data_IF_858140064784
#
_entry.id   IF_858140064784
#
_cell.length_a   1.000
_cell.length_b   1.000
_cell.length_c   1.000
_cell.angle_alpha   90.00
_cell.angle_beta   90.00
_cell.angle_gamma   90.00
#
_symmetry.space_group_name_H-M   'P 1'
#
loop_
_entity.id
_entity.type
_entity.pdbx_description
1 polymer ?
#
# COMPACT_ATOMS: atom_id res chain seq x y z
N UNK A 1 -4.73 31.93 -5.18
CA UNK A 1 -4.08 31.46 -6.35
C UNK A 1 -5.09 31.07 -7.46
N UNK A 2 -5.65 31.31 -8.37
CA UNK A 2 -6.27 29.96 -9.05
C UNK A 2 -4.87 28.88 -9.35
N UNK A 3 -5.30 27.81 -9.02
CA UNK A 3 -3.82 26.61 -9.00
C UNK A 3 -3.17 25.97 -8.10
N UNK A 4 -3.96 26.26 -6.77
CA UNK A 4 -3.56 25.54 -5.91
C UNK A 4 -4.43 24.15 -5.53
N UNK A 5 -3.79 23.11 -5.67
CA UNK A 5 -4.11 21.99 -4.93
C UNK A 5 -4.94 21.29 -3.97
N UNK A 6 -6.38 22.14 -4.38
CA UNK A 6 -7.04 22.15 -2.96
C UNK A 6 -7.71 20.59 -2.59
N UNK A 7 -7.61 20.17 -1.57
CA UNK A 7 -7.97 18.96 -0.92
C UNK A 7 -9.41 18.56 -1.61
N UNK A 8 -9.30 17.22 -1.82
CA UNK A 8 -10.89 17.26 -2.66
C UNK A 8 -11.89 17.22 -2.10
N UNK A 9 -11.67 16.94 -0.51
CA UNK A 9 -12.60 16.98 1.13
C UNK A 9 -13.19 18.37 1.21
N UNK A 10 -12.60 19.44 0.86
CA UNK A 10 -12.24 20.62 1.20
C UNK A 10 -11.59 20.73 2.26
N UNK A 11 -10.75 20.02 2.98
CA UNK A 11 -10.26 20.04 4.09
C UNK A 11 -9.25 19.18 3.98
N UNK A 12 -7.80 19.84 4.75
CA UNK A 12 -6.67 18.89 4.73
C UNK A 12 -6.85 17.66 5.78
N UNK A 13 -7.12 18.19 6.94
CA UNK A 13 -7.86 17.06 7.56
C UNK A 13 -8.53 16.32 7.52
N UNK A 14 -9.62 16.23 7.07
CA UNK A 14 -10.36 15.60 6.56
C UNK A 14 -9.63 14.66 6.02
N UNK A 15 -8.75 15.42 4.41
CA UNK A 15 -7.98 14.08 4.24
C UNK A 15 -6.97 13.44 4.46
N UNK A 16 -6.54 13.99 5.65
CA UNK A 16 -5.55 12.75 6.83
C UNK A 16 -6.29 12.09 7.25
N UNK A 17 -7.29 12.30 7.79
CA UNK A 17 -8.59 11.00 8.36
C UNK A 17 -8.99 9.99 7.56
N UNK A 18 -9.24 10.39 6.64
CA UNK A 18 -9.64 8.96 4.92
C UNK A 18 -8.44 8.37 5.19
N UNK A 19 -7.65 9.50 4.76
CA UNK A 19 -5.82 8.53 4.32
C UNK A 19 -5.70 7.75 5.76
N UNK A 20 -6.00 7.77 6.78
CA UNK A 20 -5.39 7.27 8.39
C UNK A 20 -6.46 6.27 8.56
N UNK A 21 -8.10 6.10 8.61
CA UNK A 21 -8.76 5.25 8.58
C UNK A 21 -8.44 4.62 7.33
N UNK A 22 -8.33 4.86 6.21
CA UNK A 22 -7.91 3.37 4.91
C UNK A 22 -6.29 2.99 5.13
N UNK A 23 -5.73 3.59 5.73
CA UNK A 23 -4.35 2.63 6.33
C UNK A 23 -4.61 1.43 7.37
N UNK A 24 -5.37 2.30 8.31
CA UNK A 24 -5.90 1.09 9.48
C UNK A 24 -6.73 0.32 8.84
N UNK A 25 -7.70 0.38 8.47
CA UNK A 25 -8.59 -0.71 7.40
C UNK A 25 -7.66 -1.44 6.89
N UNK A 26 -7.03 -1.33 5.62
CA UNK A 26 -6.17 -2.43 5.31
C UNK A 26 -5.11 -3.08 6.09
N UNK A 27 -4.97 -2.62 6.77
CA UNK A 27 -3.84 -3.01 8.14
C UNK A 27 -4.96 -4.41 8.86
N UNK A 28 -5.76 -3.73 9.30
CA UNK A 28 -6.74 -4.55 10.21
C UNK A 28 -7.15 -5.90 9.45
N UNK A 29 -7.65 -5.80 8.04
CA UNK A 29 -8.08 -6.85 6.87
C UNK A 29 -6.66 -7.86 7.24
N UNK A 30 -5.56 -7.33 6.98
CA UNK A 30 -4.41 -8.46 7.25
C UNK A 30 -4.45 -9.20 8.35
N UNK A 31 -4.58 -8.14 9.20
CA UNK A 31 -4.31 -8.62 10.85
C UNK A 31 -5.69 -9.65 11.16
N UNK A 32 -6.47 -9.69 10.04
CA UNK A 32 -7.73 -10.48 11.02
C UNK A 32 -7.80 -12.06 10.80
N UNK A 33 -7.69 -12.91 11.84
CA UNK A 33 -7.41 -13.86 11.83
C UNK A 33 -8.64 -15.23 10.24
N UNK A 34 -9.97 -14.66 10.63
CA UNK A 34 -10.89 -15.00 9.91
C UNK A 34 -10.61 -14.92 7.84
N UNK A 35 -9.82 -13.70 7.76
CA UNK A 35 -9.35 -13.35 6.46
C UNK A 35 -8.32 -14.64 5.71
N UNK A 36 -7.38 -14.65 6.89
CA UNK A 36 -6.08 -15.74 6.77
C UNK A 36 -6.33 -17.38 6.88
N UNK A 37 -7.50 -17.75 7.56
CA UNK A 37 -7.77 -18.94 7.93
C UNK A 37 -8.31 -19.50 6.15
N UNK A 38 -8.90 -18.45 5.52
CA UNK A 38 -9.84 -19.13 4.13
C UNK A 38 -8.96 -19.08 3.20
N UNK A 39 -7.38 -18.63 3.19
CA UNK A 39 -6.32 -19.29 2.32
C UNK A 39 -6.03 -20.35 3.08
N UNK A 40 -5.63 -21.21 2.05
CA UNK A 40 -4.58 -22.80 1.50
C UNK A 40 -3.35 -22.07 2.29
N UNK A 41 -2.89 -20.95 1.74
CA UNK A 41 -1.59 -20.62 1.52
C UNK A 41 -1.19 -19.18 2.15
N UNK A 42 -0.21 -18.85 2.71
CA UNK A 42 0.38 -17.37 2.54
C UNK A 42 0.67 -16.89 1.99
N UNK A 43 0.95 -17.32 0.23
CA UNK A 43 1.25 -16.81 -0.98
C UNK A 43 0.14 -16.91 -1.44
N UNK A 44 -0.86 -17.31 -1.58
CA UNK A 44 -2.36 -17.06 -1.87
C UNK A 44 -3.03 -16.04 -1.58
N UNK A 45 -3.29 -16.08 0.06
CA UNK A 45 -3.62 -14.75 0.66
C UNK A 45 -3.15 -13.76 0.22
N UNK A 46 -1.31 -13.44 0.28
CA UNK A 46 -0.74 -12.57 0.11
C UNK A 46 -1.10 -11.89 -1.57
N UNK A 47 -1.40 -13.16 -2.75
CA UNK A 47 -1.59 -12.50 -4.28
C UNK A 47 -2.87 -12.08 -3.89
N UNK A 48 -4.23 -12.66 -3.29
CA UNK A 48 -5.37 -12.46 -3.44
C UNK A 48 -5.73 -10.70 -2.63
N UNK A 49 -5.21 -10.57 -1.52
CA UNK A 49 -5.33 -9.62 -0.73
C UNK A 49 -3.98 -8.28 -1.83
N UNK A 50 -3.31 -8.30 -2.31
CA UNK A 50 -2.57 -7.47 -3.30
C UNK A 50 -3.12 -6.69 -4.34
N UNK A 51 -4.18 -8.36 -4.90
CA UNK A 51 -4.29 -7.64 -6.47
C UNK A 51 -5.82 -7.33 -5.83
N UNK A 52 -6.72 -7.43 -4.28
CA UNK A 52 -7.95 -6.91 -4.30
C UNK A 52 -7.31 -5.29 -3.85
N UNK A 53 -6.27 -5.06 -3.33
CA UNK A 53 -5.69 -3.48 -2.92
C UNK A 53 -5.42 -2.84 -3.77
N UNK A 54 -4.73 -3.27 -5.01
CA UNK A 54 -4.60 -2.56 -6.54
C UNK A 54 -6.17 -2.22 -6.75
N UNK A 55 -6.96 -3.17 -7.20
CA UNK A 55 -8.19 -2.66 -7.66
C UNK A 55 -8.83 -1.35 -6.99
N UNK A 56 -8.65 -1.40 -5.53
CA UNK A 56 -9.48 -0.82 -4.67
C UNK A 56 -8.66 0.92 -4.76
N UNK A 57 -7.29 0.60 -5.27
CA UNK A 57 -6.28 1.43 -5.01
C UNK A 57 -6.61 2.54 -6.76
N UNK A 58 -6.71 1.57 -7.35
CA UNK A 58 -6.86 1.71 -9.06
C UNK A 58 -8.67 2.68 -9.06
N UNK A 59 -9.54 1.83 -8.08
CA UNK A 59 -10.81 2.84 -8.35
C UNK A 59 -10.39 3.99 -7.74
N UNK A 60 -9.87 4.38 -6.59
CA UNK A 60 -10.03 5.05 -5.60
C UNK A 60 -9.00 6.37 -6.87
N UNK A 61 -7.89 6.55 -7.04
CA UNK A 61 -7.48 7.49 -8.58
C UNK A 61 -8.39 7.49 -9.02
N UNK A 62 -9.00 6.82 -10.03
CA UNK A 62 -10.28 7.06 -11.19
C UNK A 62 -11.28 7.89 -10.67
N UNK A 63 -11.88 7.42 -9.57
CA UNK A 63 -12.61 8.18 -8.69
C UNK A 63 -11.90 9.74 -8.53
N UNK A 64 -11.09 10.09 -8.00
CA UNK A 64 -10.23 11.40 -7.24
C UNK A 64 -10.00 11.68 -9.26
N UNK A 65 -9.38 11.37 -9.95
CA UNK A 65 -9.63 12.18 -11.30
C UNK A 65 -10.88 12.47 -11.85
N UNK A 66 -12.07 11.54 -11.83
CA UNK A 66 -13.43 12.23 -11.90
C UNK A 66 -13.68 13.22 -11.71
N UNK A 67 -13.48 13.00 -10.42
CA UNK A 67 -14.31 14.39 -9.54
C UNK A 67 -13.60 15.31 -9.23
N UNK A 68 -12.03 15.53 -9.89
CA UNK A 68 -11.29 16.52 -9.90
C UNK A 68 -11.27 17.51 -11.44
N UNK A 69 -11.17 16.54 -12.12
CA UNK A 69 -11.20 16.85 -13.83
C UNK A 69 -12.49 16.37 -14.57
N UNK A 70 -13.32 17.26 -14.87
CA UNK A 70 -14.52 17.07 -15.67
C UNK A 70 -14.32 17.01 -16.94
N UNK A 71 -12.56 17.23 -17.64
CA UNK A 71 -12.27 16.79 -18.92
C UNK A 71 -11.37 15.76 -19.29
N UNK A 72 -11.64 14.29 -18.95
CA UNK A 72 -10.72 13.22 -18.68
C UNK A 72 -10.20 13.18 -20.01
N UNK A 73 -10.59 13.61 -21.38
CA UNK A 73 -10.49 12.99 -22.57
C UNK A 73 -8.85 14.03 -22.93
N UNK A 74 -8.49 15.00 -22.15
CA UNK A 74 -7.40 15.81 -22.08
C UNK A 74 -6.01 14.68 -21.68
N UNK A 75 -6.40 13.63 -21.19
CA UNK A 75 -5.08 12.70 -21.14
C UNK A 75 -4.84 11.57 -22.55
N UNK A 76 -3.14 11.61 -22.62
CA UNK A 76 -3.00 10.87 -23.63
C UNK A 76 -3.30 9.29 -22.69
N UNK A 77 -4.15 8.22 -23.64
CA UNK A 77 -4.39 6.97 -23.08
C UNK A 77 -3.70 6.31 -22.82
N UNK A 78 -2.28 6.02 -23.57
CA UNK A 78 -1.80 5.19 -23.84
C UNK A 78 -0.48 5.47 -22.67
N UNK A 79 -0.06 7.03 -21.98
CA UNK A 79 0.45 6.99 -21.16
C UNK A 79 0.28 6.48 -19.99
N UNK A 80 -1.01 6.76 -19.97
CA UNK A 80 -1.92 7.12 -18.57
C UNK A 80 -3.03 5.61 -18.15
N UNK A 81 -2.76 4.29 -19.25
CA UNK A 81 -2.83 3.08 -19.14
C UNK A 81 -1.48 2.50 -18.61
N UNK A 82 -0.13 3.04 -19.36
CA UNK A 82 1.20 2.35 -19.04
C UNK A 82 1.16 2.81 -17.30
N UNK A 83 1.00 4.10 -16.45
CA UNK A 83 1.09 4.54 -15.86
C UNK A 83 0.21 3.59 -14.09
N UNK A 84 -1.30 3.77 -15.30
CA UNK A 84 -1.93 2.68 -14.21
C UNK A 84 -1.61 1.65 -13.84
N UNK A 85 -1.44 0.60 -14.80
CA UNK A 85 -0.52 -0.68 -14.98
C UNK A 85 0.53 -0.66 -13.66
N UNK A 86 1.35 0.46 -13.60
CA UNK A 86 2.54 0.46 -13.55
C UNK A 86 2.74 0.52 -11.72
N UNK A 87 1.59 1.43 -11.38
CA UNK A 87 0.94 1.83 -10.39
C UNK A 87 -0.16 0.47 -9.37
N UNK A 88 -0.53 -0.26 -10.46
CA UNK A 88 -1.32 -0.98 -9.79
C UNK A 88 -0.59 -2.41 -9.59
N UNK A 89 0.44 -2.68 -10.41
CA UNK A 89 1.84 -3.70 -9.83
C UNK A 89 2.63 -3.36 -8.64
N UNK A 90 2.31 -2.27 -8.68
CA UNK A 90 3.57 -1.50 -7.16
C UNK A 90 2.55 -1.53 -5.84
N UNK A 91 1.54 -1.36 -6.09
CA UNK A 91 0.33 -1.29 -5.23
C UNK A 91 -0.18 -2.48 -4.89
N UNK A 92 -0.08 -3.98 -5.67
CA UNK A 92 -0.38 -4.84 -5.56
C UNK A 92 0.78 -5.80 -4.72
N UNK A 93 2.14 -5.13 -5.37
CA UNK A 93 3.77 -5.59 -4.27
C UNK A 93 3.63 -5.17 -3.03
N UNK A 94 3.70 -3.56 -3.12
CA UNK A 94 3.55 -3.14 -1.64
C UNK A 94 2.90 -4.14 -0.76
N UNK A 95 1.49 -3.75 -0.71
CA UNK A 95 0.62 -4.51 -0.46
C UNK A 95 0.68 -6.06 0.35
N UNK A 96 0.79 -6.89 -0.92
CA UNK A 96 0.94 -8.42 -0.99
C UNK A 96 2.33 -8.88 -0.41
N UNK A 97 3.40 -8.14 -0.66
CA UNK A 97 4.83 -8.63 0.34
C UNK A 97 4.16 -7.87 1.72
N UNK A 98 4.00 -7.34 2.40
CA UNK A 98 3.87 -7.10 3.44
C UNK A 98 2.16 -7.85 3.84
N UNK A 99 1.29 -8.46 3.64
CA UNK A 99 0.36 -9.08 3.54
C UNK A 99 1.55 -10.85 3.77
N UNK A 100 2.20 -11.63 2.82
CA UNK A 100 2.78 -12.07 2.78
C UNK A 100 3.72 -12.09 4.34
N UNK A 101 4.32 -11.51 4.66
CA UNK A 101 5.57 -11.57 5.17
C UNK A 101 4.66 -11.23 7.07
N UNK A 102 3.88 -10.64 6.74
CA UNK A 102 2.81 -10.73 8.37
C UNK A 102 2.24 -11.84 8.40
N UNK A 103 1.65 -12.75 7.44
CA UNK A 103 1.04 -14.13 7.45
C UNK A 103 2.10 -15.37 7.60
N UNK A 104 3.21 -15.41 7.46
CA UNK A 104 4.42 -16.23 7.29
C UNK A 104 5.08 -16.02 8.76
N UNK A 105 5.62 -15.00 8.75
CA UNK A 105 6.79 -14.92 9.73
C UNK A 105 6.30 -13.69 10.98
N UNK A 106 4.61 -12.77 10.78
CA UNK A 106 4.14 -12.09 12.22
C UNK A 106 4.57 -10.84 12.46
N UNK A 107 5.44 -10.33 11.21
CA UNK A 107 6.42 -9.39 11.27
C UNK A 107 5.83 -8.11 11.72
N UNK A 108 5.57 -7.11 12.91
CA UNK A 108 4.82 -6.02 13.64
C UNK A 108 5.05 -5.04 12.06
N UNK A 109 6.24 -4.74 11.86
CA UNK A 109 6.33 -3.75 10.94
C UNK A 109 6.13 -3.99 9.55
N UNK A 110 5.58 -4.89 9.19
CA UNK A 110 4.88 -5.07 7.55
C UNK A 110 3.44 -5.08 7.74
N UNK A 111 2.57 -4.78 8.80
CA UNK A 111 1.55 -3.91 9.05
C UNK A 111 1.90 -2.53 9.16
N UNK A 112 3.08 -2.00 9.55
CA UNK A 112 2.83 -0.60 9.49
C UNK A 112 3.77 0.13 8.50
N UNK A 113 4.62 -1.02 7.62
CA UNK A 113 4.90 -0.70 6.31
C UNK A 113 3.48 -0.13 5.32
N UNK A 114 2.65 -1.24 5.56
CA UNK A 114 1.35 -0.90 4.78
C UNK A 114 0.28 -0.09 4.84
N UNK A 115 0.48 0.29 6.57
CA UNK A 115 -0.54 1.65 6.90
C UNK A 115 0.24 2.95 6.26
N UNK A 116 1.56 2.84 6.03
CA UNK A 116 1.97 3.95 6.49
C UNK A 116 2.07 3.80 4.60
N UNK A 117 2.33 3.30 3.85
CA UNK A 117 2.20 2.94 2.23
C UNK A 117 0.72 3.50 1.84
N UNK A 118 -0.43 2.90 2.48
CA UNK A 118 -1.70 2.84 1.88
C UNK A 118 -2.23 4.52 2.94
N UNK A 119 -1.97 4.91 3.49
CA UNK A 119 -2.10 6.23 4.06
C UNK A 119 -1.55 7.46 3.51
N UNK A 120 -0.33 7.32 3.28
CA UNK A 120 0.08 8.23 2.25
C UNK A 120 -0.23 7.88 0.92
N UNK A 121 -0.31 6.99 -0.09
CA UNK A 121 -0.85 6.86 -1.66
C UNK A 121 -2.42 7.53 -1.35
N UNK A 122 -3.29 6.94 -0.30
CA UNK A 122 -4.57 7.73 -0.76
C UNK A 122 -4.52 9.23 0.08
N UNK A 123 -4.13 9.54 0.66
CA UNK A 123 -3.71 11.38 0.88
C UNK A 123 -3.17 12.20 -0.37
N UNK A 124 -1.77 11.33 -1.32
CA UNK A 124 -1.30 11.65 -2.49
C UNK A 124 -2.85 12.35 -3.33
N UNK A 125 -3.37 11.11 -3.44
CA UNK A 125 -4.58 10.78 -4.30
C UNK A 125 -5.79 11.92 -4.47
N UNK A 126 -6.07 12.24 -2.76
CA UNK A 126 -7.01 13.02 -2.31
C UNK A 126 -6.87 14.28 -2.55
N UNK A 127 -5.30 14.89 -2.02
CA UNK A 127 -4.73 16.02 -2.43
C UNK A 127 -4.53 16.29 -3.79
N UNK A 128 -3.96 15.93 -4.66
CA UNK A 128 -3.90 16.19 -5.66
C UNK A 128 -4.84 16.10 -6.79
N UNK A 129 -5.25 15.70 -6.82
CA UNK A 129 -6.22 14.56 -7.74
C UNK A 129 -5.64 13.91 -8.61
N UNK A 130 -6.65 12.97 -9.40
CA UNK A 130 -6.22 11.79 -10.07
C UNK A 130 -5.65 11.94 -11.34
N UNK A 131 -4.02 12.47 -11.30
CA UNK A 131 -3.64 13.43 -12.68
C UNK A 131 -2.75 11.84 -12.77
N UNK A 132 -2.26 11.94 -14.59
CA UNK A 132 -1.26 11.11 -14.71
C UNK A 132 0.21 11.26 -14.16
N UNK A 133 0.48 12.55 -14.06
CA UNK A 133 1.82 12.86 -13.40
C UNK A 133 1.94 12.18 -12.13
N UNK A 134 0.84 12.64 -11.34
CA UNK A 134 0.96 11.63 -9.62
C UNK A 134 0.89 10.46 -9.66
N UNK A 135 -0.12 9.60 -10.94
CA UNK A 135 0.29 8.16 -11.55
C UNK A 135 2.15 8.29 -12.02
N UNK A 136 2.62 9.01 -12.49
CA UNK A 136 4.14 9.03 -12.65
C UNK A 136 5.15 9.08 -11.55
N UNK A 137 4.67 10.27 -11.08
CA UNK A 137 5.85 10.40 -9.59
C UNK A 137 5.51 8.93 -8.53
N UNK A 138 3.94 8.26 -8.37
CA UNK A 138 4.00 7.36 -7.89
C UNK A 138 4.74 6.31 -8.11
N UNK A 139 4.02 5.75 -9.53
CA UNK A 139 4.79 4.37 -10.00
C UNK A 139 6.32 4.41 -10.08
N UNK A 140 6.67 5.52 -10.45
CA UNK A 140 8.31 5.69 -10.09
C UNK A 140 8.87 6.14 -9.48
N UNK A 141 9.08 6.49 -8.20
CA UNK A 141 9.26 7.21 -7.06
C UNK A 141 8.87 6.17 -5.79
N UNK A 142 7.34 6.34 -5.59
CA UNK A 142 7.06 6.23 -4.39
C UNK A 142 6.62 4.45 -4.00
N UNK A 143 6.49 4.04 -5.27
CA UNK A 143 6.63 2.58 -5.26
C UNK A 143 8.14 2.09 -4.81
N UNK A 144 9.03 2.26 -5.70
CA UNK A 144 10.41 1.94 -5.39
C UNK A 144 11.05 2.53 -3.59
N UNK A 145 10.45 3.72 -3.02
CA UNK A 145 10.75 3.99 -2.16
C UNK A 145 10.07 3.40 -1.14
N UNK A 146 8.47 2.54 -1.04
CA UNK A 146 7.68 2.01 -0.43
C UNK A 146 8.45 0.66 -0.22
N UNK A 147 8.96 0.17 -1.48
CA UNK A 147 9.60 -1.21 -1.23
C UNK A 147 10.58 -1.46 -0.47
N UNK A 148 11.73 -0.15 -0.21
CA UNK A 148 12.84 -0.46 -0.01
C UNK A 148 12.21 0.25 1.53
N UNK A 149 11.45 0.78 1.91
CA UNK A 149 11.57 1.12 3.42
C UNK A 149 10.67 -0.17 4.23
N UNK A 150 10.04 -0.55 3.05
CA UNK A 150 9.22 -2.32 3.91
C UNK A 150 10.50 -3.17 3.66
N UNK A 151 11.71 -3.35 3.11
CA UNK A 151 12.75 -4.36 2.93
C UNK A 151 13.33 -3.95 4.37
N UNK A 152 13.86 -2.62 4.77
CA UNK A 152 14.55 -1.99 5.48
C UNK A 152 14.08 -2.63 6.94
N UNK A 153 12.72 -2.39 7.22
CA UNK A 153 11.94 -2.82 8.12
C UNK A 153 11.89 -3.95 8.57
N UNK A 154 11.40 -4.68 7.53
CA UNK A 154 11.88 -6.49 7.35
C UNK A 154 13.51 -6.82 8.33
N UNK A 155 14.34 -6.29 7.60
CA UNK A 155 15.56 -6.59 8.06
C UNK A 155 15.78 -6.42 9.36
N UNK A 156 15.20 -4.96 9.86
CA UNK A 156 15.50 -4.42 11.31
C UNK A 156 14.67 -5.61 11.95
N UNK A 157 13.46 -5.48 11.73
CA UNK A 157 12.50 -6.67 12.78
C UNK A 157 13.21 -8.28 12.29
N UNK A 158 13.95 -8.71 11.68
CA UNK A 158 14.58 -9.86 11.58
C UNK A 158 15.77 -9.71 12.26
N UNK A 159 16.64 -8.93 12.02
CA UNK A 159 17.76 -8.75 13.14
C UNK A 159 17.36 -8.92 14.50
N UNK A 160 16.40 -8.17 14.94
CA UNK A 160 16.17 -7.88 16.24
C UNK A 160 15.41 -9.68 16.69
N UNK A 161 14.80 -10.07 16.16
CA UNK A 161 14.24 -11.17 16.26
C UNK A 161 15.49 -12.79 16.76
N UNK A 162 16.60 -12.26 15.94
CA UNK A 162 17.62 -13.20 15.66
C UNK A 162 18.57 -13.49 16.82
N UNK A 163 18.54 -11.56 17.26
CA UNK A 163 19.64 -11.47 19.06
C UNK A 163 18.34 -11.65 20.11
N UNK A 164 17.48 -11.65 20.33
CA UNK A 164 16.79 -12.05 21.04
C UNK A 164 15.93 -13.49 21.49
N UNK A 165 16.12 -14.08 20.51
CA UNK A 165 15.65 -15.54 20.48
C UNK A 165 17.00 -16.28 19.79
N UNK A 166 18.18 -16.38 20.13
CA UNK A 166 18.56 -17.36 20.13
C UNK A 166 19.01 -18.67 19.77
N UNK A 167 19.22 -19.57 18.37
CA UNK A 167 18.95 -20.52 19.27
C UNK A 167 19.07 -21.37 19.97
N UNK A 168 18.22 -22.52 20.57
CA UNK A 168 18.77 -22.71 21.84
C UNK A 168 20.08 -23.35 21.79
N UNK A 169 21.23 -22.95 21.98
CA UNK A 169 22.65 -23.85 22.13
C UNK A 169 22.54 -25.02 22.59
N UNK A 170 21.88 -26.38 22.02
CA UNK A 170 21.90 -27.57 22.16
C UNK A 170 21.11 -28.32 23.55
N UNK A 171 19.29 -28.10 23.10
CA UNK A 171 18.88 -28.64 23.44
C UNK A 171 19.07 -30.68 23.28
N UNK A 172 19.68 -31.44 23.85
CA UNK A 172 19.30 -32.59 23.20
C UNK A 172 18.39 -33.02 22.85
N UNK A 173 18.50 -34.20 22.04
CA UNK A 173 17.55 -34.62 21.45
C UNK A 173 16.12 -35.72 22.39
N UNK A 174 15.33 -35.18 22.31
CA UNK A 174 14.09 -36.38 23.35
C UNK A 174 13.39 -37.00 22.02
#
# INVERSE_FOLDING_TARGET
>A
MPGGSWPLLGSTVATVLVAGVAGLAVTAAVWHPSLRSHASSPSRFAAGFGVAYAVVTVALWAGTTLLARPDPLSLDPAATLFWVALAALGAAAVAGASAYVYARFRYATSLFALFAATAFTWYTFLVEGGGSITLAIWGSVFVPVFLLAAAALFAVEWGLRTVTHPPEAGGPPA
#
